data_IF_173260942894
#
_entry.id   IF_173260942894
#
_cell.length_a   1.000
_cell.length_b   1.000
_cell.length_c   1.000
_cell.angle_alpha   90.00
_cell.angle_beta   90.00
_cell.angle_gamma   90.00
#
_symmetry.space_group_name_H-M   'P 1'
#
loop_
_entity.id
_entity.type
_entity.pdbx_description
1 polymer ?
#
# COMPACT_ATOMS: atom_id res chain seq x y z
N UNK A 1 -6.67 -32.36 1.36
CA UNK A 1 -7.29 -31.07 1.23
C UNK A 1 -6.66 -29.64 1.90
N UNK A 2 -5.34 -29.03 0.89
CA UNK A 2 -5.11 -28.05 0.75
C UNK A 2 -5.05 -26.54 -0.02
N UNK A 3 -6.18 -27.00 -1.20
CA UNK A 3 -5.70 -26.45 -2.24
C UNK A 3 -6.77 -24.97 -2.44
N UNK A 4 -7.87 -25.36 -1.57
CA UNK A 4 -8.85 -24.10 -1.40
C UNK A 4 -8.21 -22.84 -0.92
N UNK A 5 -7.50 -22.81 0.23
CA UNK A 5 -6.72 -21.71 1.04
C UNK A 5 -6.24 -20.88 0.60
N UNK A 6 -5.15 -21.26 -0.76
CA UNK A 6 -4.21 -21.00 -1.27
C UNK A 6 -5.07 -19.69 -2.54
N UNK A 7 -6.18 -20.65 -2.98
CA UNK A 7 -7.02 -19.76 -3.76
C UNK A 7 -7.34 -18.40 -3.32
N UNK A 8 -7.98 -18.19 -2.27
CA UNK A 8 -8.63 -17.34 -1.80
C UNK A 8 -7.47 -16.41 -1.18
N UNK A 9 -6.02 -17.10 -1.17
CA UNK A 9 -4.86 -15.92 -0.70
C UNK A 9 -4.50 -15.15 -1.92
N UNK A 10 -4.74 -16.01 -3.01
CA UNK A 10 -4.33 -15.14 -4.38
C UNK A 10 -5.26 -14.06 -4.42
N UNK A 11 -6.33 -14.64 -4.65
CA UNK A 11 -8.01 -13.65 -5.04
C UNK A 11 -7.64 -12.06 -4.03
N UNK A 12 -7.36 -12.85 -2.86
CA UNK A 12 -7.25 -11.34 -1.64
C UNK A 12 -5.74 -10.35 -2.15
N UNK A 13 -5.16 -11.14 -2.41
CA UNK A 13 -3.75 -10.54 -2.79
C UNK A 13 -3.72 -10.09 -3.93
N UNK A 14 -4.41 -10.46 -5.08
CA UNK A 14 -4.72 -9.54 -6.40
C UNK A 14 -5.68 -8.49 -6.15
N UNK A 15 -6.98 -8.83 -5.08
CA UNK A 15 -7.32 -7.11 -5.00
C UNK A 15 -6.75 -6.08 -4.33
N UNK A 16 -5.91 -6.45 -3.49
CA UNK A 16 -4.97 -5.40 -3.06
C UNK A 16 -3.89 -4.56 -4.08
N UNK A 17 -3.59 -5.39 -4.95
CA UNK A 17 -2.72 -4.85 -6.18
C UNK A 17 -3.52 -4.23 -7.23
N UNK A 18 -4.91 -5.05 -6.96
CA UNK A 18 -5.73 -3.76 -7.91
C UNK A 18 -6.54 -2.20 -7.65
N UNK A 19 -5.95 -2.38 -6.25
CA UNK A 19 -6.64 -1.05 -5.34
C UNK A 19 -5.12 -0.19 -5.18
N UNK A 20 -4.32 -0.96 -5.56
CA UNK A 20 -2.77 -0.06 -5.39
C UNK A 20 -2.64 0.49 -6.81
N UNK A 21 -3.18 -0.86 -7.41
CA UNK A 21 -2.92 -0.20 -9.24
C UNK A 21 -3.94 1.11 -9.56
N UNK A 22 -5.36 1.31 -9.44
CA UNK A 22 -6.12 1.86 -8.68
C UNK A 22 -5.57 2.94 -8.42
N UNK A 23 -4.97 3.60 -7.09
CA UNK A 23 -4.55 4.38 -6.54
C UNK A 23 -3.32 5.06 -7.34
N UNK A 24 -2.31 4.41 -7.41
CA UNK A 24 -1.76 4.64 -8.88
C UNK A 24 -1.85 6.00 -9.40
N UNK A 25 -3.07 5.09 -10.28
CA UNK A 25 -3.06 5.96 -11.83
C UNK A 25 -3.88 7.07 -11.41
N UNK A 26 -4.71 6.86 -9.63
CA UNK A 26 -5.40 8.55 -9.32
C UNK A 26 -4.31 9.69 -8.85
N UNK A 27 -3.17 8.63 -8.40
CA UNK A 27 -2.31 10.20 -8.00
C UNK A 27 -1.81 10.15 -9.33
N UNK A 28 -1.22 9.50 -10.27
CA UNK A 28 -0.66 9.58 -11.66
C UNK A 28 -1.34 11.08 -12.46
N UNK A 29 -2.61 10.78 -11.72
CA UNK A 29 -3.56 11.68 -12.93
C UNK A 29 -3.70 13.31 -12.45
N UNK A 30 -3.25 12.83 -10.91
CA UNK A 30 -3.33 14.61 -10.10
C UNK A 30 -2.18 15.21 -9.91
N UNK A 31 -1.10 14.45 -9.97
CA UNK A 31 0.04 15.05 -9.67
C UNK A 31 1.12 14.34 -10.22
N UNK A 32 0.85 13.64 -11.77
CA UNK A 32 1.99 13.04 -12.15
C UNK A 32 2.96 11.86 -12.04
N UNK A 33 3.60 11.28 -13.01
CA UNK A 33 3.95 10.29 -13.05
C UNK A 33 5.43 9.85 -11.57
N UNK A 34 5.93 10.99 -11.53
CA UNK A 34 7.09 11.03 -10.83
C UNK A 34 7.12 10.57 -9.38
N UNK A 35 5.90 11.75 -9.22
CA UNK A 35 5.39 12.19 -7.71
C UNK A 35 4.80 10.82 -7.06
N UNK A 36 3.91 10.20 -8.45
CA UNK A 36 3.30 8.67 -7.61
C UNK A 36 3.77 7.50 -7.35
N UNK A 37 5.44 7.26 -8.54
CA UNK A 37 6.07 6.47 -8.37
C UNK A 37 6.93 6.91 -6.68
N UNK A 38 7.90 8.02 -6.57
CA UNK A 38 8.01 8.51 -5.72
C UNK A 38 7.15 8.12 -3.90
N UNK A 39 5.87 8.86 -3.81
CA UNK A 39 5.30 7.99 -2.80
C UNK A 39 5.24 6.70 -2.81
N UNK A 40 4.86 5.79 -3.59
CA UNK A 40 4.79 4.49 -3.53
C UNK A 40 6.20 3.34 -3.29
N UNK A 41 7.45 3.99 -3.83
CA UNK A 41 8.86 3.44 -2.95
C UNK A 41 9.10 4.07 -1.70
N UNK A 42 8.21 5.56 -1.46
CA UNK A 42 8.51 5.80 -0.14
C UNK A 42 7.62 4.80 0.78
N UNK A 43 7.06 4.82 0.66
CA UNK A 43 5.24 3.91 1.63
C UNK A 43 6.58 2.29 1.31
N UNK A 44 6.63 1.82 0.11
CA UNK A 44 7.68 0.41 0.54
C UNK A 44 8.42 0.61 1.46
N UNK A 45 9.18 1.54 1.42
CA UNK A 45 10.36 1.57 2.28
C UNK A 45 9.70 1.31 3.54
N UNK A 46 9.21 2.54 3.82
CA UNK A 46 8.28 2.80 5.18
C UNK A 46 7.73 1.07 5.79
N UNK A 47 7.21 0.21 5.10
CA UNK A 47 6.73 -0.79 5.52
C UNK A 47 7.93 -2.09 5.56
N UNK A 48 9.53 -1.68 4.75
CA UNK A 48 10.22 -2.59 5.25
C UNK A 48 11.13 -2.26 6.25
N UNK A 49 10.98 -0.60 6.75
CA UNK A 49 11.81 -0.32 7.96
C UNK A 49 11.05 -0.84 8.94
N UNK A 50 9.57 -0.84 9.15
CA UNK A 50 9.07 -1.53 10.10
C UNK A 50 8.80 -0.75 11.58
N UNK A 51 8.67 0.51 11.06
CA UNK A 51 8.50 1.55 11.83
C UNK A 51 7.38 1.76 11.83
N UNK A 52 6.36 1.20 13.38
CA UNK A 52 5.25 1.35 13.25
C UNK A 52 5.19 2.85 13.29
N UNK A 53 3.90 3.03 12.36
CA UNK A 53 2.93 4.20 11.98
C UNK A 53 2.59 4.68 13.90
N UNK A 54 3.39 5.27 14.37
CA UNK A 54 2.91 6.11 15.58
C UNK A 54 2.48 7.10 14.87
N UNK A 55 1.40 7.17 14.64
CA UNK A 55 0.23 8.47 14.81
C UNK A 55 0.53 8.69 16.62
N UNK A 56 1.39 10.13 16.14
CA UNK A 56 1.45 10.52 17.08
C UNK A 56 0.34 11.39 17.48
N UNK A 57 -0.87 10.22 18.48
CA UNK A 57 -2.11 11.03 19.08
C UNK A 57 -1.48 11.75 19.76
N UNK A 58 -1.67 13.49 20.10
CA UNK A 58 -1.65 14.40 21.07
C UNK A 58 -1.68 13.49 22.37
N UNK A 59 -1.23 13.98 23.08
CA UNK A 59 -1.51 13.78 24.87
C UNK A 59 -0.25 15.28 25.34
N UNK A 60 -1.18 16.34 25.23
CA UNK A 60 -1.55 17.14 26.46
C UNK A 60 -0.19 17.53 27.30
N UNK A 61 0.37 19.13 27.22
CA UNK A 61 1.21 19.33 28.29
C UNK A 61 0.41 20.71 28.34
#
# INVERSE_FOLDING_TARGET
MTSTRSLNEAESKDQYFKELAELSERMIAAHGKEFSMGALVLAARFIAENKPFERSAATTS
#
